data_IF_062567326388
#
_entry.id   IF_062567326388
#
_cell.length_a   1.000
_cell.length_b   1.000
_cell.length_c   1.000
_cell.angle_alpha   90.00
_cell.angle_beta   90.00
_cell.angle_gamma   90.00
#
_symmetry.space_group_name_H-M   'P 1'
#
loop_
_entity.id
_entity.type
_entity.pdbx_description
1 polymer ?
#
# COMPACT_ATOMS: atom_id res chain seq x y z
N UNK A 1 -12.49 4.27 -22.54
CA UNK A 1 -10.97 4.56 -22.20
C UNK A 1 -11.38 4.29 -20.66
N UNK A 2 -11.99 4.40 -19.27
CA UNK A 2 -11.82 3.71 -18.28
C UNK A 2 -10.99 2.11 -18.81
N UNK A 3 -12.44 1.55 -19.65
CA UNK A 3 -12.35 -0.17 -19.67
C UNK A 3 -10.87 -0.24 -20.95
N UNK A 4 -11.14 0.25 -21.38
CA UNK A 4 -9.46 0.32 -22.61
C UNK A 4 -8.46 0.17 -21.63
N UNK A 5 -7.99 1.27 -20.56
CA UNK A 5 -7.22 1.95 -19.76
C UNK A 5 -7.08 0.04 -18.57
N UNK A 6 -8.08 -0.51 -18.25
CA UNK A 6 -8.12 -1.44 -17.24
C UNK A 6 -7.79 -2.75 -18.06
N UNK A 7 -8.15 -3.07 -19.45
CA UNK A 7 -7.72 -3.90 -20.54
C UNK A 7 -6.55 -3.86 -21.11
N UNK A 8 -5.72 -2.96 -20.90
CA UNK A 8 -4.69 -2.52 -21.16
C UNK A 8 -3.74 -2.94 -19.99
N UNK A 9 -3.92 -2.53 -18.53
CA UNK A 9 -3.32 -2.86 -17.60
C UNK A 9 -3.00 -4.65 -17.68
N UNK A 10 -4.47 -5.01 -17.44
CA UNK A 10 -4.37 -6.41 -17.30
C UNK A 10 -3.56 -7.06 -18.79
N UNK A 11 -3.74 -6.71 -19.93
CA UNK A 11 -2.92 -7.41 -20.42
C UNK A 11 -1.40 -7.23 -20.48
N UNK A 12 -1.13 -5.90 -19.66
CA UNK A 12 0.51 -5.41 -19.72
C UNK A 12 0.85 -6.42 -18.19
N UNK A 13 0.46 -7.39 -17.33
CA UNK A 13 0.46 -7.73 -16.17
C UNK A 13 0.54 -9.48 -17.09
N UNK A 14 0.71 -9.69 -17.96
CA UNK A 14 0.26 -10.67 -18.73
C UNK A 14 2.68 -11.33 -19.12
N UNK A 15 2.71 -10.00 -19.31
CA UNK A 15 4.13 -10.31 -20.00
C UNK A 15 5.07 -10.13 -18.50
N UNK A 16 6.31 -11.13 -18.67
CA UNK A 16 7.22 -11.05 -17.45
C UNK A 16 8.16 -9.86 -17.21
N UNK A 17 8.25 -9.01 -18.08
CA UNK A 17 9.05 -7.92 -18.23
C UNK A 17 7.93 -6.72 -17.17
N UNK A 18 6.98 -6.28 -17.60
CA UNK A 18 5.74 -5.88 -16.68
C UNK A 18 5.91 -6.33 -15.43
N UNK A 19 5.66 -7.79 -15.58
CA UNK A 19 5.40 -8.06 -13.75
C UNK A 19 5.94 -8.15 -13.21
N UNK A 20 7.53 -8.04 -13.54
CA UNK A 20 8.67 -7.65 -12.53
C UNK A 20 8.69 -6.86 -12.34
N UNK A 21 8.56 -5.43 -13.34
CA UNK A 21 8.47 -4.12 -13.04
C UNK A 21 7.61 -4.25 -12.26
N UNK A 22 6.29 -4.16 -11.93
CA UNK A 22 5.09 -4.38 -10.92
C UNK A 22 5.67 -4.90 -9.40
N UNK A 23 6.73 -6.26 -9.14
CA UNK A 23 7.33 -6.56 -8.14
C UNK A 23 8.14 -5.89 -7.93
N UNK A 24 9.10 -5.12 -8.11
CA UNK A 24 10.16 -4.29 -7.68
C UNK A 24 9.04 -2.75 -7.24
N UNK A 25 7.81 -2.53 -7.95
CA UNK A 25 6.76 -1.13 -7.36
C UNK A 25 5.96 -1.82 -5.96
N UNK A 26 6.33 -3.01 -6.18
CA UNK A 26 5.18 -3.88 -4.25
C UNK A 26 6.93 -3.57 -3.72
N UNK A 27 7.88 -3.72 -3.64
CA UNK A 27 9.07 -4.06 -2.94
C UNK A 27 9.41 -1.82 -1.84
N UNK A 28 9.02 -0.97 -3.30
CA UNK A 28 8.85 0.18 -3.21
C UNK A 28 7.74 0.60 -2.18
N UNK A 29 6.49 0.08 -2.48
CA UNK A 29 5.48 0.42 -1.70
C UNK A 29 5.87 0.26 -0.14
N UNK A 30 6.34 -1.16 -0.18
CA UNK A 30 6.68 -2.29 1.24
C UNK A 30 7.60 -1.31 2.09
N UNK A 31 9.10 -0.68 1.55
CA UNK A 31 10.37 -0.06 1.86
C UNK A 31 9.32 0.88 2.82
N UNK A 32 8.86 1.77 1.32
CA UNK A 32 7.82 3.20 2.42
C UNK A 32 7.17 2.95 3.50
N UNK A 33 6.18 1.83 3.14
CA UNK A 33 5.33 1.41 4.41
C UNK A 33 6.27 1.12 5.59
N UNK A 34 7.06 0.32 5.47
CA UNK A 34 8.33 0.24 6.60
C UNK A 34 8.26 1.52 8.07
N UNK A 35 9.01 2.50 6.63
CA UNK A 35 9.82 3.73 7.52
C UNK A 35 8.58 4.54 7.68
N UNK A 36 7.11 4.77 7.62
CA UNK A 36 6.02 5.15 7.89
C UNK A 36 5.58 4.92 9.06
N UNK A 37 5.44 3.23 9.21
CA UNK A 37 5.22 2.63 10.30
C UNK A 37 5.95 2.73 11.27
N UNK A 38 7.59 3.61 11.25
CA UNK A 38 8.37 3.82 12.29
C UNK A 38 9.05 2.22 12.62
N UNK A 39 9.15 1.03 11.08
CA UNK A 39 10.12 -0.21 11.47
C UNK A 39 11.25 0.52 10.86
N UNK A 40 12.73 -0.41 11.52
CA UNK A 40 14.19 -0.45 10.58
C UNK A 40 13.69 -1.03 9.08
N UNK A 41 14.77 -0.33 8.72
CA UNK A 41 14.67 -1.21 7.01
C UNK A 41 15.35 -2.43 7.07
N UNK A 42 14.94 -3.76 7.51
CA UNK A 42 15.40 -4.96 7.30
C UNK A 42 14.48 -5.73 6.24
N UNK A 43 15.00 -5.95 5.46
CA UNK A 43 13.95 -7.79 4.74
C UNK A 43 12.78 -7.98 5.61
N UNK A 44 13.27 -8.39 6.50
CA UNK A 44 12.06 -9.16 7.50
C UNK A 44 11.23 -7.76 7.84
N UNK A 45 11.50 -7.02 7.99
CA UNK A 45 10.11 -5.65 8.38
C UNK A 45 9.75 -5.11 7.01
N UNK A 46 10.07 -5.67 6.13
CA UNK A 46 10.15 -5.01 5.09
C UNK A 46 8.79 -5.89 4.16
N UNK A 47 9.29 -7.10 4.51
CA UNK A 47 8.36 -8.09 3.76
C UNK A 47 6.94 -8.54 4.05
N UNK A 48 6.54 -8.01 5.49
CA UNK A 48 4.88 -7.61 5.99
C UNK A 48 4.52 -6.78 5.48
N UNK A 49 5.06 -5.75 5.13
CA UNK A 49 4.47 -4.84 4.91
C UNK A 49 3.47 -4.59 4.02
N UNK A 50 2.90 -3.75 3.76
CA UNK A 50 1.46 -3.79 2.55
C UNK A 50 2.11 -2.94 1.48
N UNK A 51 2.06 -3.84 0.40
CA UNK A 51 1.95 -3.46 -1.39
C UNK A 51 1.49 -2.12 -1.80
N UNK A 52 0.55 -2.14 -1.22
CA UNK A 52 -0.59 -0.36 -1.31
C UNK A 52 0.11 0.66 -0.64
N UNK A 53 0.48 1.81 -1.28
CA UNK A 53 0.70 2.72 -0.66
C UNK A 53 -0.49 4.33 -0.88
N UNK A 54 -0.98 4.89 -0.18
CA UNK A 54 -1.90 6.03 -0.63
C UNK A 54 -1.61 7.30 -1.54
N UNK A 55 -0.34 7.33 -1.55
CA UNK A 55 0.28 8.66 -2.35
C UNK A 55 1.01 7.72 -3.60
N UNK A 56 0.96 6.96 -4.06
CA UNK A 56 1.28 6.62 -5.03
C UNK A 56 0.66 7.19 -6.52
N UNK A 57 2.05 7.16 -7.99
CA UNK A 57 1.62 7.52 -9.26
C UNK A 57 0.38 7.22 -9.97
N UNK A 58 0.47 5.47 -9.54
CA UNK A 58 -0.64 5.09 -10.66
C UNK A 58 -2.14 5.22 -9.72
N UNK A 59 -2.18 5.60 -8.38
CA UNK A 59 -3.14 6.19 -8.11
C UNK A 59 -3.39 7.34 -8.83
N UNK A 60 -2.83 7.92 -8.77
CA UNK A 60 -2.87 9.47 -9.67
C UNK A 60 -3.61 9.61 -10.56
N UNK A 61 -2.27 8.75 -11.61
CA UNK A 61 -3.06 8.77 -13.44
C UNK A 61 -4.55 8.41 -13.28
N UNK A 62 -4.85 7.25 -12.38
CA UNK A 62 -6.88 6.57 -12.64
C UNK A 62 -7.12 8.28 -11.67
N UNK A 63 -6.99 8.90 -10.76
CA UNK A 63 -8.00 10.41 -10.65
C UNK A 63 -7.83 11.34 -11.64
N UNK A 64 -6.41 11.49 -11.96
CA UNK A 64 -6.87 12.62 -13.14
C UNK A 64 -7.52 12.08 -14.07
N UNK A 65 -7.66 10.55 -14.63
CA UNK A 65 -8.46 10.25 -15.61
C UNK A 65 -9.87 10.09 -15.25
N UNK A 66 -10.14 9.65 -13.84
CA UNK A 66 -11.73 9.88 -13.30
C UNK A 66 -12.36 11.65 -13.60
N UNK A 67 -11.14 12.58 -12.75
CA UNK A 67 -11.63 13.58 -12.58
C UNK A 67 -11.70 14.59 -14.15
N UNK A 68 -10.49 14.39 -15.39
CA UNK A 68 -10.45 14.78 -16.88
C UNK A 68 -12.07 14.23 -17.31
N UNK A 69 -12.67 12.99 -16.78
CA UNK A 69 -14.37 12.40 -17.33
C UNK A 69 -15.24 13.36 -16.94
N UNK A 70 -15.12 14.06 -15.88
CA UNK A 70 -16.03 15.25 -15.18
C UNK A 70 -15.92 16.16 -15.74
N UNK A 71 -14.70 16.79 -15.79
CA UNK A 71 -15.07 17.97 -16.48
C UNK A 71 -15.38 17.81 -18.03
N UNK A 72 -14.47 16.94 -18.42
CA UNK A 72 -14.74 17.14 -19.90
C UNK A 72 -16.26 16.73 -20.75
N UNK A 73 -17.08 15.95 -19.57
CA UNK A 73 -18.68 16.03 -19.54
C UNK A 73 -19.38 17.18 -19.58
N UNK A 74 -18.65 18.14 -18.28
CA UNK A 74 -19.66 19.61 -18.21
C UNK A 74 -18.79 20.87 -19.05
N UNK A 75 -17.70 20.43 -19.14
CA UNK A 75 -17.58 21.91 -20.48
C UNK A 75 -17.04 21.35 -21.57
N UNK A 76 -18.75 21.83 -22.88
CA UNK A 76 -18.64 20.75 -24.06
C UNK A 76 -18.15 22.38 -24.98
N UNK A 77 -16.80 22.47 -25.16
CA UNK A 77 -17.17 23.89 -26.09
C UNK A 77 -17.33 23.33 -27.48
N UNK A 78 -17.95 24.36 -28.26
CA UNK A 78 -18.71 24.11 -29.66
C UNK A 78 -17.55 24.07 -30.88
N UNK A 79 -16.68 25.27 -30.56
CA UNK A 79 -15.75 25.09 -31.45
C UNK A 79 -14.63 24.35 -31.49
N UNK A 80 -13.71 24.61 -32.30
CA UNK A 80 -12.77 23.39 -32.62
C UNK A 80 -11.51 23.96 -31.32
N UNK A 81 -11.31 25.03 -32.09
CA UNK A 81 -10.38 26.10 -31.12
C UNK A 81 -10.33 26.00 -29.43
N UNK A 82 -11.78 26.87 -29.17
CA UNK A 82 -12.10 26.56 -27.86
C UNK A 82 -11.58 25.14 -27.28
N UNK A 83 -12.48 23.68 -27.70
CA UNK A 83 -11.83 22.47 -27.39
C UNK A 83 -10.89 22.42 -27.20
N UNK A 84 -9.65 22.46 -28.02
CA UNK A 84 -7.87 22.73 -27.56
C UNK A 84 -7.64 23.42 -26.74
N UNK A 85 -7.53 24.63 -26.56
CA UNK A 85 -7.57 25.63 -25.88
C UNK A 85 -8.09 25.43 -23.85
N UNK A 86 -9.72 24.68 -24.06
CA UNK A 86 -10.07 24.55 -22.60
C UNK A 86 -9.22 23.49 -22.33
N UNK A 87 -8.54 22.21 -23.05
CA UNK A 87 -8.05 21.12 -22.57
C UNK A 87 -6.80 21.72 -22.01
N UNK A 88 -5.96 22.49 -23.00
CA UNK A 88 -4.63 23.14 -22.24
C UNK A 88 -4.84 23.64 -21.35
N UNK A 89 -5.65 24.12 -20.57
CA UNK A 89 -6.09 25.33 -19.76
C UNK A 89 -6.44 23.73 -18.50
N UNK A 90 -7.14 22.84 -18.95
CA UNK A 90 -7.71 22.34 -18.06
C UNK A 90 -6.97 20.73 -17.56
N UNK A 91 -5.73 20.75 -18.35
CA UNK A 91 -5.30 19.85 -17.95
C UNK A 91 -4.03 19.69 -16.40
N UNK A 92 -3.83 21.25 -16.12
CA UNK A 92 -2.40 21.25 -14.94
C UNK A 92 -3.68 21.43 -14.15
N UNK A 93 -4.82 22.04 -14.14
CA UNK A 93 -5.76 21.92 -13.19
C UNK A 93 -6.27 20.90 -12.42
N UNK A 94 -6.70 19.99 -13.64
CA UNK A 94 -6.77 18.24 -13.40
C UNK A 94 -6.06 17.74 -12.86
N UNK A 95 -4.32 18.18 -13.15
CA UNK A 95 -3.30 17.33 -12.44
C UNK A 95 -3.33 17.95 -11.15
N UNK A 96 -3.43 19.25 -10.61
CA UNK A 96 -3.43 19.79 -9.70
C UNK A 96 -4.52 19.43 -8.37
N UNK A 97 -5.92 19.31 -9.07
CA UNK A 97 -7.06 18.97 -8.19
C UNK A 97 -6.31 17.32 -7.70
N UNK A 98 -6.27 16.62 -8.58
CA UNK A 98 -5.92 14.62 -8.14
C UNK A 98 -4.52 15.03 -7.52
N UNK A 99 -4.22 15.69 -7.59
CA UNK A 99 -2.59 15.92 -6.69
C UNK A 99 -2.74 15.87 -5.12
N UNK A 100 -3.35 17.00 -4.86
CA UNK A 100 -4.36 17.26 -3.94
C UNK A 100 -5.40 16.28 -2.87
N UNK A 101 -5.71 15.70 -3.78
CA UNK A 101 -6.55 14.72 -3.76
C UNK A 101 -5.80 13.35 -3.14
N UNK A 102 -4.98 13.00 -3.22
CA UNK A 102 -4.07 12.19 -2.95
C UNK A 102 -3.15 12.71 -1.80
N UNK A 103 -2.73 13.61 -1.74
CA UNK A 103 -1.89 14.22 -0.52
C UNK A 103 -2.54 14.04 0.81
N UNK A 104 -3.99 14.36 0.32
CA UNK A 104 -4.88 14.38 1.51
C UNK A 104 -5.38 13.31 2.12
N UNK A 105 -5.60 12.44 1.46
CA UNK A 105 -5.77 10.74 1.09
C UNK A 105 -4.56 10.21 1.81
N UNK A 106 -2.82 10.54 1.83
CA UNK A 106 -2.11 10.07 2.53
C UNK A 106 -2.21 10.70 4.22
N UNK A 107 -2.37 11.99 3.81
CA UNK A 107 -2.25 12.95 5.94
C UNK A 107 -3.30 12.95 6.07
N UNK A 108 -4.36 12.21 5.53
CA UNK A 108 -5.77 11.77 6.63
C UNK A 108 -6.42 10.42 7.02
N UNK A 109 -6.78 10.38 8.17
CA UNK A 109 -7.49 8.99 8.01
C UNK A 109 -9.28 9.54 8.36
N UNK A 110 -10.04 10.71 7.90
CA UNK A 110 -10.78 10.54 7.65
C UNK A 110 -11.47 9.40 6.76
N UNK A 111 -12.87 9.09 6.73
CA UNK A 111 -13.41 7.79 6.54
C UNK A 111 -14.31 8.06 4.77
N UNK A 112 -14.39 9.14 4.46
CA UNK A 112 -14.73 10.01 3.59
C UNK A 112 -13.61 9.45 2.09
N UNK A 113 -12.30 10.35 3.00
CA UNK A 113 -11.05 10.06 2.01
C UNK A 113 -10.96 8.45 1.79
N UNK A 114 -10.65 8.04 2.92
CA UNK A 114 -10.61 6.76 2.56
C UNK A 114 -11.46 5.71 1.57
N UNK A 115 -12.73 6.12 1.71
CA UNK A 115 -13.38 5.02 0.89
C UNK A 115 -13.50 6.06 -0.64
N UNK A 116 -13.25 7.15 -0.71
CA UNK A 116 -12.65 7.78 -1.81
C UNK A 116 -11.73 7.14 -2.54
N UNK A 117 -10.46 6.64 -1.31
CA UNK A 117 -8.94 6.00 -2.00
C UNK A 117 -9.40 4.91 -2.18
N UNK A 118 -10.11 4.12 -1.95
CA UNK A 118 -10.46 2.39 -2.63
C UNK A 118 -10.02 2.22 -3.67
N UNK A 119 -10.94 2.98 -4.54
CA UNK A 119 -10.13 3.34 -6.51
C UNK A 119 -9.08 2.66 -6.43
N UNK A 120 -8.18 3.71 -6.46
CA UNK A 120 -6.47 3.80 -6.27
C UNK A 120 -6.27 2.69 -5.56
N UNK A 121 -6.56 2.62 -4.80
CA UNK A 121 -5.72 1.14 -3.48
C UNK A 121 -5.75 -0.21 -4.43
N UNK A 122 -7.08 -0.17 -5.07
CA UNK A 122 -7.26 -1.53 -5.84
C UNK A 122 -6.85 -0.93 -7.47
N UNK A 123 -6.47 0.23 -8.03
CA UNK A 123 -5.96 -0.01 -8.92
C UNK A 123 -4.20 -0.66 -9.07
N UNK A 124 -3.60 0.16 -7.72
CA UNK A 124 -2.50 -0.86 -7.32
C UNK A 124 -2.50 -2.13 -6.94
N UNK A 125 -3.64 -2.56 -6.56
CA UNK A 125 -3.57 -4.26 -6.57
C UNK A 125 -3.17 -5.27 -8.07
N UNK A 126 -3.75 -4.38 -9.09
CA UNK A 126 -3.52 -4.89 -10.08
C UNK A 126 -1.93 -4.45 -11.08
N UNK A 127 -1.23 -3.16 -10.44
CA UNK A 127 0.05 -2.77 -10.47
C UNK A 127 1.37 -2.98 -9.53
N UNK A 128 0.93 -3.66 -8.48
CA UNK A 128 1.83 -3.73 -8.05
C UNK A 128 1.73 -5.76 -7.51
N UNK A 129 3.13 -5.98 -7.45
CA UNK A 129 3.66 -7.42 -7.05
C UNK A 129 4.10 -7.74 -5.91
N UNK A 130 3.39 -9.40 -5.27
CA UNK A 130 4.77 -9.48 -3.92
C UNK A 130 6.20 -9.76 -4.67
N UNK A 131 6.82 -8.76 -4.00
CA UNK A 131 8.46 -8.73 -4.21
C UNK A 131 9.23 -10.05 -4.04
N UNK A 132 10.33 -10.40 -4.36
CA UNK A 132 11.19 -11.46 -3.63
C UNK A 132 12.17 -10.63 -2.95
N UNK A 133 12.63 -11.35 -2.33
CA UNK A 133 13.74 -10.67 -1.03
C UNK A 133 15.00 -10.02 -1.66
N UNK A 134 15.18 -10.38 -2.79
CA UNK A 134 16.04 -9.54 -3.39
C UNK A 134 16.08 -8.06 -4.27
N UNK A 135 14.33 -8.18 -4.73
CA UNK A 135 13.88 -7.12 -4.85
C UNK A 135 13.88 -6.21 -3.66
N UNK A 136 13.40 -6.56 -2.72
CA UNK A 136 13.45 -5.80 -1.21
C UNK A 136 14.59 -5.13 -0.91
N UNK A 137 15.87 -5.90 -0.88
CA UNK A 137 17.33 -5.76 -0.61
C UNK A 137 17.41 -4.37 -1.58
N UNK A 138 17.23 -4.26 -3.19
CA UNK A 138 17.53 -3.15 -3.70
C UNK A 138 16.28 -2.12 -3.78
N UNK A 139 15.59 -1.98 -3.42
CA UNK A 139 14.55 -1.22 -2.72
C UNK A 139 15.37 -0.24 -1.44
N UNK A 140 15.78 -0.94 -0.52
CA UNK A 140 16.04 -0.49 0.64
C UNK A 140 17.64 -0.12 0.36
N UNK A 141 18.39 -0.22 -0.21
CA UNK A 141 20.05 -0.16 -0.75
C UNK A 141 19.48 1.47 -1.75
N UNK A 142 18.26 1.46 -2.21
CA UNK A 142 17.71 2.45 -3.27
C UNK A 142 17.57 3.72 -2.13
N UNK A 143 16.58 3.63 -1.01
CA UNK A 143 16.48 4.79 -0.14
C UNK A 143 17.66 4.59 0.68
N UNK A 144 18.39 4.22 1.07
CA UNK A 144 20.05 4.22 1.78
C UNK A 144 20.70 5.44 0.85
N UNK A 145 20.53 5.29 -0.18
CA UNK A 145 21.69 5.84 -1.03
C UNK A 145 20.90 7.80 -0.76
N UNK A 146 20.05 7.59 -0.78
CA UNK A 146 19.57 9.47 -1.35
C UNK A 146 18.50 9.75 0.29
N UNK A 147 18.33 8.95 1.05
CA UNK A 147 17.47 9.73 2.46
C UNK A 147 18.08 8.71 3.50
N UNK A 148 18.74 9.61 4.86
CA UNK A 148 19.11 9.39 6.00
C UNK A 148 17.80 8.48 6.73
N UNK A 149 17.01 7.41 6.46
CA UNK A 149 16.27 6.80 7.36
C UNK A 149 16.49 6.52 8.98
N UNK A 150 17.64 6.70 9.37
CA UNK A 150 17.65 6.46 10.48
C UNK A 150 17.78 7.34 11.40
N UNK A 151 18.31 8.49 10.61
CA UNK A 151 18.02 9.82 11.35
C UNK A 151 16.37 10.59 11.32
N UNK A 152 15.86 10.07 10.57
CA UNK A 152 14.24 10.22 10.31
C UNK A 152 13.41 9.38 11.74
N UNK A 153 14.00 8.48 11.49
CA UNK A 153 13.36 7.36 12.75
C UNK A 153 13.85 7.84 13.96
N UNK A 154 14.70 8.17 14.17
CA UNK A 154 15.62 9.11 15.89
C UNK A 154 14.95 10.13 15.75
N UNK A 155 14.40 10.90 14.69
CA UNK A 155 13.60 11.80 15.13
C UNK A 155 11.91 11.82 15.44
N UNK A 156 11.29 11.21 14.68
CA UNK A 156 10.00 10.63 14.84
C UNK A 156 9.57 10.11 16.42
N UNK A 157 11.31 9.16 16.76
CA UNK A 157 10.90 8.83 18.34
C UNK A 157 10.70 9.61 19.37
N UNK A 158 12.06 11.22 18.99
CA UNK A 158 11.89 11.49 20.04
C UNK A 158 10.41 12.88 19.78
N UNK A 159 9.94 13.20 19.05
CA UNK A 159 8.70 13.68 18.95
C UNK A 159 7.40 12.99 19.48
N UNK A 160 7.45 11.85 19.13
CA UNK A 160 6.28 10.63 19.94
C UNK A 160 6.70 10.80 21.36
N UNK A 161 7.87 10.93 21.88
CA UNK A 161 8.40 10.74 23.20
C UNK A 161 7.99 12.50 24.16
N UNK A 162 7.83 13.48 23.31
CA UNK A 162 7.77 14.87 23.59
C UNK A 162 6.16 14.92 23.59
N UNK A 163 5.38 14.24 22.85
CA UNK A 163 3.35 14.29 23.06
C UNK A 163 3.23 13.20 23.88
N UNK A 164 3.88 11.99 24.28
CA UNK A 164 3.42 11.60 25.61
C UNK A 164 3.83 11.82 26.73
N UNK A 165 4.39 12.82 26.74
CA UNK A 165 5.28 13.69 27.83
C UNK A 165 4.37 14.68 28.22
N UNK A 166 3.40 15.31 27.35
CA UNK A 166 2.60 16.57 27.14
C UNK A 166 1.14 16.07 27.58
N UNK A 167 0.66 14.64 27.05
CA UNK A 167 -0.72 14.29 27.63
C UNK A 167 -0.30 13.17 29.20
N UNK A 168 -0.98 13.86 29.95
CA UNK A 168 -1.65 13.99 31.01
C UNK A 168 -1.59 11.77 31.09
N UNK A 169 -1.66 11.18 32.21
CA UNK A 169 -1.77 9.75 31.95
C UNK A 169 -3.15 9.01 32.43
N UNK A 170 -3.36 8.33 31.19
CA UNK A 170 -4.79 8.44 31.34
C UNK A 170 -4.37 6.50 30.60
N UNK A 171 -4.02 5.81 31.67
CA UNK A 171 -4.61 4.24 31.65
C UNK A 171 -3.35 3.33 30.76
N UNK A 172 -2.35 2.90 31.01
CA UNK A 172 -2.11 1.49 30.83
C UNK A 172 -2.89 0.43 30.67
N UNK A 173 -3.49 0.39 29.85
CA UNK A 173 -3.90 -1.42 29.64
C UNK A 173 -4.09 -1.37 27.74
N UNK A 174 -2.86 -1.89 27.02
CA UNK A 174 -2.88 -2.68 26.05
C UNK A 174 -1.37 -3.15 25.40
N UNK A 175 -0.52 -2.91 26.46
CA UNK A 175 0.87 -3.27 25.94
C UNK A 175 1.07 -4.56 26.77
N UNK A 176 0.60 -5.50 26.65
CA UNK A 176 0.69 -6.87 27.14
C UNK A 176 -0.19 -8.06 26.38
N UNK A 177 -0.24 -8.54 25.23
CA UNK A 177 -0.72 -9.89 24.36
C UNK A 177 0.95 -9.79 23.51
N UNK A 178 1.73 -10.55 24.19
CA UNK A 178 2.50 -11.54 23.89
C UNK A 178 2.10 -13.23 23.57
N UNK A 179 2.08 -13.62 22.37
CA UNK A 179 1.82 -14.73 22.46
C UNK A 179 2.20 -15.95 23.19
N UNK A 180 0.94 -16.27 24.21
CA UNK A 180 0.97 -17.25 25.13
C UNK A 180 1.72 -18.57 24.52
N UNK A 181 2.44 -19.10 25.63
CA UNK A 181 3.17 -20.72 24.79
C UNK A 181 1.97 -21.12 24.96
N UNK A 182 1.26 -22.27 24.34
CA UNK A 182 0.53 -23.32 24.33
C UNK A 182 1.04 -24.34 25.23
N UNK A 183 1.31 -24.67 26.29
CA UNK A 183 1.70 -25.28 27.48
C UNK A 183 0.65 -26.61 26.93
N UNK A 184 1.45 -27.98 26.30
CA UNK A 184 0.92 -29.50 26.57
C UNK A 184 0.36 -30.08 27.57
N UNK A 185 -0.59 -29.99 27.66
CA UNK A 185 -1.49 -30.60 29.23
C UNK A 185 -1.29 -31.93 28.35
N UNK A 186 -0.90 -33.03 28.72
CA UNK A 186 -0.63 -34.64 29.11
C UNK A 186 -1.67 -34.82 29.16
N UNK A 187 -3.05 -35.58 28.44
CA UNK A 187 -4.24 -36.33 29.23
C UNK A 187 -4.24 -37.65 28.45
N UNK A 188 -3.25 -38.67 28.81
CA UNK A 188 -3.56 -40.21 29.23
C UNK A 188 -4.86 -40.63 28.68
N UNK A 189 -5.23 -41.10 27.68
CA UNK A 189 -6.15 -41.75 27.34
C UNK A 189 -6.19 -43.15 26.74
N UNK A 190 -6.58 -43.78 27.73
CA UNK A 190 -6.65 -45.85 27.87
C UNK A 190 -6.74 -46.15 26.26
N UNK A 191 -5.49 -47.13 25.71
CA UNK A 191 -5.89 -48.31 24.92
C UNK A 191 -7.23 -48.81 25.01
N UNK A 192 -7.88 -48.95 24.40
CA UNK A 192 -8.91 -49.88 23.69
C UNK A 192 -8.44 -50.99 22.71
N UNK A 193 -8.61 -52.20 23.18
CA UNK A 193 -7.60 -53.24 22.34
C UNK A 193 -9.37 -53.85 21.59
N UNK A 194 -9.58 -53.10 21.02
CA UNK A 194 -10.22 -54.42 19.53
C UNK A 194 -9.97 -53.75 18.42
N UNK A 195 -8.99 -54.71 17.39
CA UNK A 195 -9.42 -55.36 15.89
C UNK A 195 -8.37 -55.64 15.64
N UNK A 196 -7.64 -56.75 16.13
CA UNK A 196 -6.83 -57.86 15.85
C UNK A 196 -7.74 -58.83 15.18
N UNK A 197 -8.30 -58.75 13.75
CA UNK A 197 -8.92 -59.99 12.99
C UNK A 197 -9.10 -59.40 11.72
N UNK A 198 -7.93 -59.95 10.70
CA UNK A 198 -8.50 -60.08 9.28
C UNK A 198 -7.38 -59.58 8.33
N UNK A 199 -6.48 -60.32 8.17
CA UNK A 199 -5.94 -60.34 6.63
C UNK A 199 -4.44 -61.11 6.65
N UNK A 200 -4.92 -62.21 6.04
CA UNK A 200 -4.46 -63.08 4.97
C UNK A 200 -4.86 -64.36 4.38
N UNK A 201 -4.92 -65.00 3.57
CA UNK A 201 -3.65 -64.24 2.69
C UNK A 201 -3.69 -63.73 1.53
#
# INVERSE_FOLDING_TARGET
>A
RIMIFIGYILLATRMKEIKRMFMYHGAEHKTINCLENGFELTVENVKWQSKTHKRCGTSFMLYVMLISLIFFVIIRPETLYARVISRIILVPIIAGISYEFIRLAGSTDNKIVNILSKPGLWMQSLTTGEPDDDMIEVAIQSVDAVFDWKAFLAENEADESKETSKAKPVIETAKTLKPTTVENTDTTMKTDDRLKKSATP
#
